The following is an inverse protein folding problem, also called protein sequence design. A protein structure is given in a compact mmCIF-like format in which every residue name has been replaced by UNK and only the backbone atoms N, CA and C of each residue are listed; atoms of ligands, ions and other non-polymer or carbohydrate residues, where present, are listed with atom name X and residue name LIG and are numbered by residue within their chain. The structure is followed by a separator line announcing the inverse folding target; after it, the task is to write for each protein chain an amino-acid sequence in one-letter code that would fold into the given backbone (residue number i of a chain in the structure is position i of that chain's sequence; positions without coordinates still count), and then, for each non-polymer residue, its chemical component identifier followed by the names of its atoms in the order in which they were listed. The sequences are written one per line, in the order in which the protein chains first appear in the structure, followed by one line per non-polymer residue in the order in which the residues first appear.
data_IF_245375986925
#
_entry.id   IF_245375986925
#
_cell.length_a   1.000
_cell.length_b   1.000
_cell.length_c   1.000
_cell.angle_alpha   90.00
_cell.angle_beta   90.00
_cell.angle_gamma   90.00
#
_symmetry.space_group_name_H-M   'P 1'
#
loop_
_entity.id
_entity.type
_entity.pdbx_description
1 polymer ?
#
# COMPACT_ATOMS: atom_id res chain seq x y z
N UNK A 1 8.60 31.22 5.63
CA UNK A 1 7.84 30.69 6.53
C UNK A 1 6.59 29.68 5.55
N UNK A 2 7.31 28.43 5.30
CA UNK A 2 6.53 27.64 4.45
C UNK A 2 6.80 26.23 5.17
N UNK A 3 6.04 26.25 5.74
CA UNK A 3 5.81 25.02 6.22
C UNK A 3 3.94 23.73 6.24
N UNK A 4 4.06 22.73 5.22
CA UNK A 4 2.86 21.80 5.69
C UNK A 4 2.77 21.24 6.97
N UNK A 5 1.87 21.19 7.62
CA UNK A 5 1.36 20.86 8.50
C UNK A 5 0.62 19.70 8.05
N UNK A 6 1.19 17.97 8.41
CA UNK A 6 0.27 17.33 8.07
C UNK A 6 -0.15 16.62 9.52
N UNK A 7 -0.84 15.93 9.70
CA UNK A 7 -1.88 15.60 10.74
C UNK A 7 -2.59 14.04 10.54
N UNK A 8 -2.42 12.95 11.22
CA UNK A 8 -3.33 11.82 10.91
C UNK A 8 -3.94 11.39 12.16
N UNK A 9 -5.15 10.19 12.38
CA UNK A 9 -5.69 9.80 13.08
C UNK A 9 -6.37 8.68 12.45
N UNK A 10 -6.61 7.69 13.28
CA UNK A 10 -7.57 6.16 13.00
C UNK A 10 -8.74 6.58 13.65
N UNK A 11 -9.03 7.60 14.28
CA UNK A 11 -10.61 7.84 14.25
C UNK A 11 -11.57 7.32 13.33
N UNK A 12 -12.34 6.31 13.34
CA UNK A 12 -13.49 6.21 12.66
C UNK A 12 -13.26 5.35 11.50
N UNK A 13 -12.24 4.53 11.30
CA UNK A 13 -11.58 3.66 10.55
C UNK A 13 -12.26 2.67 10.72
N UNK A 14 -13.45 2.31 12.17
CA UNK A 14 -14.14 1.37 11.91
C UNK A 14 -15.48 1.08 11.20
N UNK A 15 -15.69 2.59 11.35
CA UNK A 15 -16.98 2.75 10.44
C UNK A 15 -16.40 2.99 9.02
N UNK A 16 -15.22 3.36 8.51
CA UNK A 16 -15.11 3.73 7.27
C UNK A 16 -15.10 2.11 6.79
N UNK A 17 -14.41 1.42 7.46
CA UNK A 17 -14.69 -0.37 7.01
C UNK A 17 -16.01 -0.81 6.96
N UNK A 18 -16.75 -1.07 8.20
CA UNK A 18 -18.15 -1.38 7.56
C UNK A 18 -18.71 -1.06 6.88
N UNK A 19 -18.66 0.25 6.60
CA UNK A 19 -19.70 1.38 5.65
C UNK A 19 -19.84 1.70 4.67
N UNK A 20 -18.35 1.36 4.13
CA UNK A 20 -17.48 1.07 2.47
C UNK A 20 -18.82 0.51 1.89
N UNK A 21 -18.81 1.46 0.54
CA UNK A 21 -19.60 1.08 -0.45
C UNK A 21 -21.00 0.40 -0.43
N UNK A 22 -21.33 1.30 1.07
CA UNK A 22 -22.87 1.34 1.19
C UNK A 22 -23.38 2.96 1.47
N UNK A 23 -22.30 3.87 1.83
CA UNK A 23 -22.61 5.00 1.66
C UNK A 23 -21.38 6.01 0.74
N UNK A 24 -22.07 7.10 0.25
CA UNK A 24 -20.94 7.66 -0.09
C UNK A 24 -20.26 9.12 0.26
N UNK A 25 -19.49 9.58 -0.13
CA UNK A 25 -17.85 10.09 0.70
C UNK A 25 -18.52 10.67 1.51
N UNK A 26 -19.28 11.84 0.91
CA UNK A 26 -19.96 12.91 1.84
C UNK A 26 -20.61 12.44 3.33
N UNK A 27 -21.52 11.43 3.26
CA UNK A 27 -22.14 10.88 4.47
C UNK A 27 -20.89 10.31 5.45
N UNK A 28 -19.96 9.35 4.41
CA UNK A 28 -19.35 9.16 5.19
C UNK A 28 -17.95 9.94 5.94
N UNK A 29 -17.70 11.00 5.31
CA UNK A 29 -17.04 12.36 5.75
C UNK A 29 -17.74 12.60 6.87
N UNK A 30 -19.11 12.80 7.25
CA UNK A 30 -19.99 13.73 7.77
C UNK A 30 -19.72 12.68 8.97
N UNK A 31 -19.76 11.73 9.26
CA UNK A 31 -19.99 10.44 10.36
C UNK A 31 -18.40 10.37 10.79
N UNK A 32 -17.66 10.54 10.13
CA UNK A 32 -16.40 10.17 11.02
C UNK A 32 -16.20 11.56 11.65
N UNK A 33 -16.06 12.83 10.84
CA UNK A 33 -16.01 13.88 11.52
C UNK A 33 -16.72 14.25 13.12
N UNK A 34 -17.80 13.23 13.00
CA UNK A 34 -18.50 13.26 13.94
C UNK A 34 -18.07 12.69 14.89
N UNK A 35 -17.44 11.22 14.92
CA UNK A 35 -15.93 10.60 15.78
C UNK A 35 -15.13 11.57 16.37
N UNK A 36 -14.62 12.10 15.21
CA UNK A 36 -13.22 13.47 15.20
C UNK A 36 -13.70 14.87 16.73
N UNK A 37 -14.95 14.93 16.28
CA UNK A 37 -15.36 15.77 17.26
C UNK A 37 -15.96 15.07 18.88
N UNK A 38 -15.96 14.68 18.98
CA UNK A 38 -16.25 13.98 20.47
C UNK A 38 -14.85 13.84 20.73
N UNK A 39 -13.61 13.76 20.07
CA UNK A 39 -12.28 13.73 20.78
C UNK A 39 -11.46 14.52 20.60
N UNK A 40 -11.77 15.91 20.02
CA UNK A 40 -11.51 16.50 20.18
C UNK A 40 -11.56 17.88 20.23
N UNK A 41 -11.18 18.92 20.71
CA UNK A 41 -12.07 20.18 20.89
C UNK A 41 -12.46 20.85 19.39
N UNK A 42 -13.58 21.86 19.82
CA UNK A 42 -13.56 22.51 18.54
C UNK A 42 -12.62 23.57 17.79
N UNK A 43 -11.93 24.12 19.26
CA UNK A 43 -11.31 25.11 18.82
C UNK A 43 -9.65 24.08 18.21
N UNK A 44 -9.42 23.08 18.26
CA UNK A 44 -8.63 22.45 17.32
C UNK A 44 -8.70 22.04 15.99
N UNK A 45 -10.24 21.46 15.73
CA UNK A 45 -10.85 20.92 14.55
C UNK A 45 -10.85 22.50 13.78
N UNK A 46 -11.59 23.53 14.28
CA UNK A 46 -11.79 25.23 13.48
C UNK A 46 -9.89 25.55 13.19
N UNK A 47 -9.01 25.12 13.78
CA UNK A 47 -7.73 25.09 12.94
C UNK A 47 -6.88 24.25 11.60
N UNK A 48 -7.62 23.21 11.32
CA UNK A 48 -8.17 22.46 10.35
C UNK A 48 -8.27 22.59 9.07
N UNK A 49 -7.56 23.19 7.64
CA UNK A 49 -8.04 23.64 6.45
C UNK A 49 -8.97 22.87 6.09
N UNK A 50 -8.72 21.27 5.58
CA UNK A 50 -9.28 20.68 5.12
C UNK A 50 -9.33 19.30 5.81
N UNK A 51 -10.17 18.69 5.48
CA UNK A 51 -10.36 17.17 6.22
C UNK A 51 -10.37 16.17 4.98
N UNK A 52 -9.58 15.10 4.78
CA UNK A 52 -9.76 14.25 3.75
C UNK A 52 -10.09 13.01 4.61
N UNK A 53 -10.80 12.16 4.02
CA UNK A 53 -11.17 10.75 4.91
C UNK A 53 -10.48 10.02 3.58
N UNK A 54 -9.92 8.84 3.93
CA UNK A 54 -8.75 7.80 3.03
C UNK A 54 -10.52 6.71 2.95
N UNK A 55 -10.33 6.27 1.53
CA UNK A 55 -10.79 5.05 1.48
C UNK A 55 -9.99 3.81 1.44
N UNK A 56 -11.09 2.88 1.98
CA UNK A 56 -10.21 1.53 1.91
C UNK A 56 -9.69 1.17 0.55
N UNK A 57 -8.64 0.01 0.56
CA UNK A 57 -7.59 -0.02 -0.69
C UNK A 57 -8.69 -1.62 -1.06
N UNK A 58 -9.05 -1.48 -2.01
CA UNK A 58 -9.63 -2.47 -3.28
C UNK A 58 -8.46 -3.28 -3.75
N UNK A 59 -8.28 -4.63 -4.13
CA UNK A 59 -7.81 -5.35 -4.59
C UNK A 59 -7.08 -4.64 -5.99
N UNK A 60 -7.77 -3.87 -6.35
CA UNK A 60 -7.03 -3.39 -7.55
C UNK A 60 -5.79 -2.56 -7.26
N UNK A 61 -6.20 -1.73 -6.17
CA UNK A 61 -5.49 -0.39 -5.37
C UNK A 61 -4.12 -1.42 -5.04
N UNK A 62 -4.02 -2.72 -4.16
CA UNK A 62 -3.26 -3.51 -3.93
C UNK A 62 -1.92 -3.66 -4.87
N UNK A 63 -2.60 -4.43 -5.65
CA UNK A 63 -1.69 -4.66 -7.06
C UNK A 63 -1.50 -3.17 -7.67
N UNK A 64 -1.76 -2.35 -7.91
CA UNK A 64 -0.41 -1.00 -8.20
C UNK A 64 0.20 -0.74 -7.25
N UNK A 65 -0.28 -0.73 -5.68
CA UNK A 65 0.77 -0.77 -5.01
C UNK A 65 1.58 -1.43 -4.76
N UNK A 66 1.98 -3.23 -4.80
CA UNK A 66 2.85 -4.29 -5.55
C UNK A 66 3.73 -3.50 -6.03
N UNK A 67 3.42 -3.28 -7.88
CA UNK A 67 3.79 -2.43 -8.74
C UNK A 67 4.70 -1.61 -8.63
N UNK A 68 4.20 -0.49 -7.64
CA UNK A 68 5.10 0.54 -6.92
C UNK A 68 6.01 0.07 -6.23
N UNK A 69 5.91 -0.42 -5.52
CA UNK A 69 7.24 -1.38 -4.08
C UNK A 69 7.97 -1.89 -5.08
N UNK A 70 7.77 -2.66 -5.93
CA UNK A 70 8.66 -3.67 -6.95
C UNK A 70 9.68 -2.64 -7.54
N UNK A 71 9.24 -1.02 -8.41
CA UNK A 71 10.04 -0.67 -8.89
C UNK A 71 10.91 -0.37 -8.28
N UNK A 72 11.50 -0.66 -7.35
CA UNK A 72 12.81 -0.18 -6.57
C UNK A 72 13.80 -1.47 -6.53
N UNK A 73 12.59 -2.66 -6.77
CA UNK A 73 13.76 -3.95 -6.80
C UNK A 73 14.37 -3.84 -8.55
N UNK A 74 13.18 -3.83 -9.25
CA UNK A 74 13.75 -4.23 -10.45
C UNK A 74 14.60 -3.21 -11.45
N UNK A 75 14.36 -1.86 -10.77
CA UNK A 75 15.80 -1.04 -10.89
C UNK A 75 17.22 -1.46 -10.56
N UNK A 76 17.10 -1.84 -9.05
CA UNK A 76 18.23 -2.61 -8.71
C UNK A 76 19.19 -3.81 -9.47
N UNK A 77 17.92 -4.17 -10.02
CA UNK A 77 18.38 -5.54 -10.70
C UNK A 77 18.74 -5.62 -11.84
N UNK A 78 18.47 -4.30 -12.66
CA UNK A 78 18.88 -3.72 -14.18
C UNK A 78 20.01 -3.55 -14.10
N UNK A 79 20.17 -2.46 -12.94
CA UNK A 79 21.60 -1.88 -13.13
C UNK A 79 22.43 -3.02 -12.88
N UNK A 80 22.65 -4.55 -12.32
CA UNK A 80 23.28 -5.26 -12.12
C UNK A 80 22.99 -6.42 -13.52
N UNK A 81 22.39 -6.21 -14.77
CA UNK A 81 22.25 -6.61 -15.87
C UNK A 81 21.14 -7.81 -15.82
N UNK A 82 20.32 -7.81 -14.73
CA UNK A 82 19.25 -8.18 -14.74
C UNK A 82 18.02 -7.92 -15.07
N UNK A 83 17.05 -8.61 -16.07
CA UNK A 83 15.94 -8.39 -16.41
C UNK A 83 14.87 -9.29 -15.93
N UNK A 84 13.81 -8.43 -15.33
CA UNK A 84 12.59 -9.43 -15.22
C UNK A 84 10.96 -9.08 -15.22
N UNK A 85 10.32 -9.80 -15.34
CA UNK A 85 8.91 -10.13 -15.16
C UNK A 85 8.41 -10.71 -14.85
N UNK A 86 7.23 -9.87 -13.94
CA UNK A 86 6.09 -10.59 -13.42
C UNK A 86 5.01 -10.77 -13.95
N UNK A 87 4.52 -12.00 -13.91
CA UNK A 87 2.91 -12.41 -14.66
C UNK A 87 1.94 -12.04 -13.67
N UNK A 88 0.90 -11.35 -14.44
CA UNK A 88 -0.30 -10.80 -13.27
C UNK A 88 -0.75 -11.29 -12.64
N UNK A 89 -0.73 -13.20 -12.99
CA UNK A 89 -1.16 -13.97 -11.85
C UNK A 89 -0.05 -13.79 -10.33
N UNK A 90 1.11 -13.68 -10.42
CA UNK A 90 2.00 -13.72 -9.60
C UNK A 90 1.75 -12.77 -8.93
N UNK A 91 1.16 -11.41 -9.37
CA UNK A 91 1.49 -9.91 -9.33
C UNK A 91 -0.11 -10.10 -8.45
N UNK A 92 -1.07 -10.58 -8.49
CA UNK A 92 -2.20 -11.18 -7.64
C UNK A 92 -2.21 -11.77 -6.51
N UNK A 93 -1.59 -12.91 -7.05
CA UNK A 93 -1.37 -13.76 -5.48
C UNK A 93 -0.42 -12.58 -4.48
N UNK A 94 0.47 -12.13 -5.13
CA UNK A 94 1.20 -11.47 -4.04
C UNK A 94 0.50 -9.76 -3.41
N UNK A 95 -0.35 -9.69 -4.06
CA UNK A 95 -1.32 -8.84 -3.67
C UNK A 95 -2.44 -9.27 -2.55
N UNK A 96 -3.03 -10.65 -2.84
CA UNK A 96 -3.53 -11.28 -2.15
C UNK A 96 -3.27 -11.16 -0.54
N UNK A 97 -1.73 -12.13 -0.63
CA UNK A 97 -0.93 -12.23 0.48
C UNK A 97 0.05 -11.22 1.19
N UNK A 98 -0.17 -9.95 0.62
CA UNK A 98 0.15 -9.04 1.30
C UNK A 98 -0.73 -8.03 1.31
N UNK A 99 -2.24 -8.28 1.30
CA UNK A 99 -3.31 -7.25 1.70
C UNK A 99 -3.96 -8.06 3.30
N UNK A 100 -3.99 -7.10 4.36
CA UNK A 100 -4.89 -7.30 5.53
C UNK A 100 -5.94 -6.15 5.47
N UNK A 101 -7.42 -6.66 5.98
CA UNK A 101 -8.15 -5.46 6.14
C UNK A 101 -8.22 -4.66 7.13
N UNK A 102 -7.41 -5.04 7.99
CA UNK A 102 -6.85 -4.06 9.68
C UNK A 102 -5.89 -3.20 9.22
N UNK A 103 -4.66 -3.80 8.07
CA UNK A 103 -3.18 -3.23 8.15
C UNK A 103 -3.02 -2.84 6.92
N UNK A 104 -4.04 -2.93 5.87
CA UNK A 104 -4.17 -2.71 4.26
C UNK A 104 -2.96 -3.18 4.04
N UNK A 105 -2.68 -2.47 2.90
CA UNK A 105 -0.88 -2.96 1.94
C UNK A 105 0.37 -3.01 3.12
N UNK A 106 0.22 -2.54 4.54
CA UNK A 106 1.05 -2.77 4.87
C UNK A 106 2.26 -4.09 5.27
N UNK A 107 1.66 -5.48 5.16
CA UNK A 107 2.49 -6.31 4.60
C UNK A 107 2.95 -6.48 3.62
N UNK A 108 2.35 -5.98 2.66
CA UNK A 108 3.22 -6.17 1.17
C UNK A 108 4.39 -6.55 1.22
N UNK A 109 5.13 -5.05 1.51
CA UNK A 109 6.28 -5.00 1.68
C UNK A 109 7.58 -5.94 2.07
N UNK A 110 7.16 -6.97 3.28
CA UNK A 110 7.27 -8.03 3.62
C UNK A 110 6.91 -9.38 3.18
N UNK A 111 6.11 -9.61 1.96
CA UNK A 111 5.23 -10.52 1.26
C UNK A 111 6.31 -10.51 0.33
N UNK A 112 6.04 -9.25 -0.59
CA UNK A 112 7.79 -8.57 -1.55
C UNK A 112 9.04 -9.49 -0.92
N UNK A 113 9.24 -8.78 0.13
CA UNK A 113 10.66 -9.37 0.61
C UNK A 113 10.77 -10.59 0.90
N UNK A 114 10.08 -11.64 1.32
CA UNK A 114 9.94 -13.24 2.06
C UNK A 114 9.75 -13.87 0.62
N UNK A 115 9.07 -13.07 -0.10
CA UNK A 115 8.41 -14.02 -1.89
C UNK A 115 9.37 -13.65 -3.13
N UNK A 116 9.73 -12.67 -2.68
CA UNK A 116 10.45 -12.22 -4.21
C UNK A 116 11.83 -11.97 -4.07
N UNK A 117 12.33 -10.93 -3.44
CA UNK A 117 13.83 -10.57 -2.93
C UNK A 117 14.80 -11.26 -2.31
N UNK A 118 14.19 -12.20 -1.25
CA UNK A 118 14.87 -13.43 -0.92
C UNK A 118 15.19 -14.02 -1.63
N UNK A 119 14.26 -15.37 -2.86
CA UNK A 119 14.38 -16.26 -3.61
C UNK A 119 15.41 -15.65 -4.63
N UNK A 120 15.04 -14.57 -5.11
CA UNK A 120 16.39 -14.42 -5.73
C UNK A 120 16.96 -13.75 -5.69
N UNK A 121 17.72 -13.66 -4.74
CA UNK A 121 19.31 -12.95 -3.83
C UNK A 121 19.59 -14.19 -3.73
N UNK A 122 18.91 -15.54 -3.50
CA UNK A 122 19.40 -17.04 -3.08
C UNK A 122 19.97 -17.63 -4.62
N UNK A 123 19.60 -17.25 -5.19
CA UNK A 123 19.20 -17.79 -6.89
C UNK A 123 20.49 -16.94 -7.62
N UNK A 124 21.07 -15.90 -7.52
CA UNK A 124 22.12 -15.04 -7.97
C UNK A 124 23.15 -15.45 -6.74
N UNK A 125 22.99 -15.88 -5.95
CA UNK A 125 24.50 -16.07 -5.03
C UNK A 125 24.81 -17.80 -5.41
N UNK A 126 24.04 -18.35 -5.75
CA UNK A 126 24.13 -20.20 -6.01
C UNK A 126 24.64 -19.41 -7.50
N UNK A 127 24.40 -18.75 -8.44
CA UNK A 127 24.71 -18.80 -10.03
C UNK A 127 23.43 -18.61 -10.52
N UNK A 128 22.62 -19.63 -10.31
CA UNK A 128 21.53 -19.87 -11.17
C UNK A 128 20.92 -18.69 -11.93
N UNK A 129 20.99 -17.95 -11.38
CA UNK A 129 20.05 -16.77 -12.10
C UNK A 129 21.79 -15.67 -12.68
N UNK A 130 21.99 -15.96 -13.73
CA UNK A 130 22.87 -15.23 -15.00
C UNK A 130 22.39 -13.85 -15.60
N UNK A 131 23.03 -12.78 -15.35
CA UNK A 131 22.81 -11.47 -16.06
C UNK A 131 22.58 -11.76 -17.61
N UNK A 132 21.57 -11.28 -18.45
CA UNK A 132 21.56 -11.15 -20.12
C UNK A 132 20.35 -11.86 -20.17
N UNK A 133 19.91 -12.21 -18.88
CA UNK A 133 18.55 -13.48 -19.17
C UNK A 133 17.69 -13.10 -18.46
N UNK A 134 16.12 -13.03 -19.11
CA UNK A 134 15.13 -12.61 -18.79
C UNK A 134 14.63 -13.71 -16.96
N UNK A 135 14.38 -12.99 -15.95
CA UNK A 135 13.89 -13.86 -14.93
C UNK A 135 12.22 -13.56 -14.96
N UNK A 136 11.46 -14.92 -15.12
CA UNK A 136 9.80 -14.85 -15.13
C UNK A 136 9.38 -15.27 -13.82
N UNK A 137 8.77 -14.56 -13.22
CA UNK A 137 8.05 -14.84 -12.05
C UNK A 137 6.60 -15.33 -12.32
N UNK A 138 6.08 -16.35 -11.97
CA UNK A 138 4.89 -16.74 -12.30
C UNK A 138 4.08 -17.28 -11.16
#
# INVERSE_FOLDING_TARGET
RNTVVIMTSNLGSDLIQERFGELDYAHMKELVLGVVSHNFRPEFINRIDEVVVFHPLGEQHIASIAQIQLKRLYKRLEERGYEIHISDEALKLLSENGYDPVYGARPLKRAIQQQIENPLAQQILSGELVPGKVIRLE
#
